data_IF_380228101391
#
_entry.id   IF_380228101391
#
_cell.length_a   1.000
_cell.length_b   1.000
_cell.length_c   1.000
_cell.angle_alpha   90.00
_cell.angle_beta   90.00
_cell.angle_gamma   90.00
#
_symmetry.space_group_name_H-M   'P 1'
#
loop_
_entity.id
_entity.type
_entity.pdbx_description
1 polymer ?
#
# COMPACT_ATOMS: atom_id res chain seq x y z
N UNK A 1 20.77 -11.15 -2.51
CA UNK A 1 19.93 -12.33 -2.60
C UNK A 1 19.81 -13.53 -3.38
N UNK A 2 19.33 -13.05 -4.80
CA UNK A 2 19.47 -14.05 -5.86
C UNK A 2 20.66 -14.04 -6.00
N UNK A 3 22.18 -13.60 -5.68
CA UNK A 3 23.12 -14.36 -6.01
C UNK A 3 23.62 -15.97 -5.13
N UNK A 4 23.30 -15.52 -3.82
CA UNK A 4 23.61 -17.09 -2.96
C UNK A 4 22.80 -17.88 -3.40
N UNK A 5 21.20 -17.44 -4.01
CA UNK A 5 20.59 -19.13 -4.66
C UNK A 5 21.09 -19.74 -5.76
N UNK A 6 21.68 -18.67 -6.58
CA UNK A 6 21.88 -18.70 -8.24
C UNK A 6 23.31 -19.59 -8.18
N UNK A 7 24.03 -18.84 -7.21
CA UNK A 7 25.80 -19.96 -6.64
C UNK A 7 25.87 -21.18 -6.04
N UNK A 8 24.94 -21.15 -5.32
CA UNK A 8 24.69 -22.65 -4.73
C UNK A 8 22.63 -23.16 -4.21
N UNK A 9 22.47 -23.27 -5.21
CA UNK A 9 21.44 -24.39 -5.23
C UNK A 9 21.04 -25.71 -4.37
N UNK A 10 19.91 -25.71 -3.80
CA UNK A 10 20.33 -26.75 -2.77
C UNK A 10 20.54 -28.20 -3.01
N UNK A 11 20.43 -28.33 -4.27
CA UNK A 11 20.62 -29.78 -5.28
C UNK A 11 22.24 -30.23 -5.61
N UNK A 12 22.54 -28.83 -5.61
CA UNK A 12 24.41 -29.05 -5.08
C UNK A 12 24.83 -29.63 -4.05
N UNK A 13 24.16 -29.72 -2.41
CA UNK A 13 24.16 -30.34 -1.45
C UNK A 13 25.94 -29.68 -0.86
N UNK A 14 26.06 -28.50 -0.99
CA UNK A 14 27.09 -28.14 -1.16
C UNK A 14 27.31 -27.82 0.73
N UNK A 15 28.21 -28.19 1.55
CA UNK A 15 27.79 -27.61 2.76
C UNK A 15 28.18 -26.22 3.42
N UNK A 16 27.27 -25.73 4.03
CA UNK A 16 27.39 -24.43 4.80
C UNK A 16 29.03 -23.98 4.90
N UNK A 17 29.20 -24.53 5.31
CA UNK A 17 30.67 -23.78 5.65
C UNK A 17 31.75 -23.69 5.01
N UNK A 18 31.42 -24.55 3.83
CA UNK A 18 31.98 -24.09 2.31
C UNK A 18 31.62 -23.14 1.71
N UNK A 19 29.97 -22.60 1.63
CA UNK A 19 29.58 -22.18 1.00
C UNK A 19 29.91 -20.44 1.73
N UNK A 20 30.38 -20.97 2.94
CA UNK A 20 30.82 -19.21 3.93
C UNK A 20 32.44 -19.27 3.59
N UNK A 21 33.34 -19.84 3.03
CA UNK A 21 34.07 -19.59 3.08
C UNK A 21 34.55 -18.73 1.42
N UNK A 22 34.27 -19.50 0.48
CA UNK A 22 33.61 -18.70 -1.14
C UNK A 22 33.06 -17.13 -1.06
N UNK A 23 31.78 -17.27 -0.32
CA UNK A 23 31.53 -16.08 -0.36
C UNK A 23 31.49 -14.74 0.85
N UNK A 24 31.97 -15.54 2.10
CA UNK A 24 32.80 -14.60 3.07
C UNK A 24 33.32 -13.52 2.29
N UNK A 25 34.12 -13.91 1.62
CA UNK A 25 35.51 -12.87 1.13
C UNK A 25 34.44 -11.77 -0.19
N UNK A 26 33.69 -12.36 -0.65
CA UNK A 26 32.66 -11.38 -1.45
C UNK A 26 32.18 -10.77 -0.93
N UNK A 27 31.49 -11.10 0.06
CA UNK A 27 30.19 -10.34 0.45
C UNK A 27 31.29 -9.16 1.37
N UNK A 28 32.24 -9.39 2.07
CA UNK A 28 33.15 -8.10 2.76
C UNK A 28 33.30 -7.38 1.74
N UNK A 29 34.10 -7.89 0.85
CA UNK A 29 34.05 -7.00 -0.73
C UNK A 29 33.35 -5.85 -0.67
N UNK A 30 32.04 -6.66 -0.94
CA UNK A 30 30.91 -5.51 -1.82
C UNK A 30 30.87 -4.98 -0.31
N UNK A 31 30.31 -5.30 0.64
CA UNK A 31 29.72 -4.49 2.42
C UNK A 31 31.20 -3.44 2.41
N UNK A 32 32.71 -3.79 2.12
CA UNK A 32 33.77 -2.76 2.38
C UNK A 32 33.58 -1.32 1.24
N UNK A 33 32.90 -2.07 0.29
CA UNK A 33 32.96 -0.69 -1.03
C UNK A 33 31.17 -0.17 -0.82
N UNK A 34 30.42 -0.45 -0.32
CA UNK A 34 28.97 0.44 0.27
C UNK A 34 29.14 1.12 0.90
N UNK A 35 28.61 2.46 1.00
CA UNK A 35 28.50 3.39 1.90
C UNK A 35 28.07 3.21 3.16
N UNK A 36 28.43 3.41 4.30
CA UNK A 36 27.62 3.28 5.87
C UNK A 36 26.13 2.77 5.80
N UNK A 37 25.58 3.85 5.77
CA UNK A 37 24.33 3.99 5.42
C UNK A 37 23.56 2.97 4.55
N UNK A 38 24.43 2.28 3.63
CA UNK A 38 23.67 1.45 2.59
C UNK A 38 24.14 0.14 3.49
N UNK A 39 25.22 0.30 4.34
CA UNK A 39 25.15 -1.43 4.63
C UNK A 39 23.99 -2.07 5.60
N UNK A 40 23.30 -3.27 5.27
CA UNK A 40 22.54 -3.68 6.01
C UNK A 40 22.83 -4.62 6.45
N UNK A 41 23.82 -4.93 7.40
CA UNK A 41 24.21 -6.07 8.16
C UNK A 41 23.74 -7.02 8.60
N UNK A 42 22.62 -7.17 8.30
CA UNK A 42 21.63 -8.31 8.23
C UNK A 42 21.86 -9.51 7.32
N UNK A 43 21.84 -8.72 5.71
CA UNK A 43 22.09 -9.11 4.24
C UNK A 43 23.49 -9.99 4.21
N UNK A 44 24.59 -9.29 5.07
CA UNK A 44 25.71 -9.79 4.90
C UNK A 44 26.53 -10.69 6.39
N UNK A 45 25.83 -10.57 6.86
CA UNK A 45 26.03 -11.46 8.52
C UNK A 45 25.90 -12.88 7.70
N UNK A 46 26.85 -14.14 8.08
CA UNK A 46 26.19 -15.64 7.70
C UNK A 46 25.51 -15.66 8.65
N UNK A 47 23.73 -16.32 8.31
CA UNK A 47 23.22 -16.78 9.29
C UNK A 47 22.51 -17.85 9.04
N UNK A 48 22.78 -18.75 10.01
CA UNK A 48 22.07 -20.30 9.61
C UNK A 48 20.56 -20.56 9.32
N UNK A 49 19.87 -20.13 7.87
CA UNK A 49 18.74 -19.92 7.43
C UNK A 49 18.52 -21.44 6.57
N UNK A 50 18.62 -22.13 7.52
CA UNK A 50 17.98 -23.44 6.78
C UNK A 50 16.83 -23.79 5.73
N UNK A 51 15.97 -22.74 5.43
CA UNK A 51 15.10 -22.65 4.54
C UNK A 51 14.64 -21.28 4.18
N UNK A 52 13.85 -21.05 2.73
CA UNK A 52 13.91 -19.68 2.23
C UNK A 52 12.81 -19.18 2.94
N UNK A 53 11.92 -19.87 3.69
CA UNK A 53 11.30 -19.08 4.33
C UNK A 53 11.86 -18.79 5.47
N UNK A 54 12.51 -19.32 6.32
CA UNK A 54 13.41 -18.81 7.74
C UNK A 54 14.32 -17.45 7.49
N UNK A 55 14.79 -17.53 5.99
CA UNK A 55 15.50 -16.70 5.34
C UNK A 55 14.59 -15.51 5.35
N UNK A 56 13.52 -15.52 4.53
CA UNK A 56 12.24 -14.46 4.26
C UNK A 56 12.18 -13.30 5.94
N UNK A 57 11.59 -14.39 6.81
CA UNK A 57 11.41 -13.89 8.19
C UNK A 57 11.91 -13.12 8.92
N UNK A 58 13.80 -13.55 8.84
CA UNK A 58 14.86 -12.74 9.34
C UNK A 58 14.98 -11.71 8.78
N UNK A 59 14.64 -11.46 7.15
CA UNK A 59 15.20 -10.09 6.43
C UNK A 59 13.96 -8.99 7.18
N UNK A 60 12.59 -9.51 6.80
CA UNK A 60 11.55 -8.66 7.18
C UNK A 60 11.24 -8.22 8.44
N UNK A 61 12.40 -9.40 9.81
CA UNK A 61 11.88 -8.77 11.26
C UNK A 61 13.19 -7.75 11.53
N UNK A 62 14.12 -8.13 10.46
CA UNK A 62 15.23 -6.89 10.54
C UNK A 62 14.56 -5.34 10.12
N UNK A 63 14.15 -5.36 8.92
CA UNK A 63 13.66 -4.10 8.31
C UNK A 63 11.91 -3.73 8.93
N UNK A 64 11.45 -4.33 9.93
CA UNK A 64 11.02 -3.61 11.26
C UNK A 64 9.36 -4.54 10.83
N UNK A 65 9.11 -5.46 9.98
CA UNK A 65 7.83 -6.08 9.35
C UNK A 65 8.05 -7.17 10.71
N UNK A 66 7.13 -6.74 11.71
CA UNK A 66 6.37 -8.10 12.39
C UNK A 66 5.51 -9.26 12.04
N UNK A 67 5.57 -10.38 12.75
CA UNK A 67 4.54 -11.67 12.37
C UNK A 67 3.48 -11.31 12.50
N UNK A 68 3.04 -10.04 13.38
CA UNK A 68 1.70 -9.76 13.62
C UNK A 68 1.45 -8.26 12.33
N UNK A 69 1.86 -7.69 11.53
CA UNK A 69 1.96 -7.28 10.65
C UNK A 69 1.36 -8.05 9.25
N UNK A 70 2.15 -9.07 9.48
CA UNK A 70 1.93 -10.46 7.70
C UNK A 70 0.68 -10.57 8.37
N UNK A 71 0.26 -11.37 9.24
CA UNK A 71 -0.78 -11.73 9.58
C UNK A 71 -2.15 -10.89 9.51
N UNK A 72 -1.84 -9.34 9.80
CA UNK A 72 -2.82 -8.30 9.27
C UNK A 72 -2.97 -8.14 7.73
N UNK A 73 -2.09 -8.35 7.63
CA UNK A 73 -1.78 -7.73 5.75
C UNK A 73 -2.43 -9.34 5.07
N UNK A 74 -2.56 -10.49 5.95
CA UNK A 74 -2.92 -11.49 4.92
C UNK A 74 -4.22 -11.72 5.65
N UNK A 75 -4.73 -10.84 6.48
CA UNK A 75 -6.54 -10.72 6.86
C UNK A 75 -7.14 -10.15 5.99
N UNK A 76 -6.59 -9.27 6.00
CA UNK A 76 -6.95 -8.23 4.68
C UNK A 76 -6.87 -8.96 2.92
N UNK A 77 -6.28 -9.86 2.65
CA UNK A 77 -6.32 -10.18 1.41
C UNK A 77 -7.71 -11.28 1.62
N UNK A 78 -7.60 -12.07 2.76
CA UNK A 78 -8.41 -12.93 3.17
C UNK A 78 -10.18 -12.60 2.92
N UNK A 79 -9.96 -11.47 3.97
CA UNK A 79 -11.76 -10.68 3.43
C UNK A 79 -11.61 -9.84 1.80
N UNK A 80 -10.84 -9.38 1.35
CA UNK A 80 -11.28 -9.25 0.24
C UNK A 80 -11.52 -10.15 -0.80
N UNK A 81 -11.45 -11.28 -0.54
CA UNK A 81 -11.13 -12.70 -1.38
C UNK A 81 -12.91 -13.02 -0.60
N UNK A 82 -12.88 -13.40 0.27
CA UNK A 82 -14.87 -13.32 0.52
C UNK A 82 -15.94 -12.70 0.37
N UNK A 83 -15.55 -10.94 -0.08
CA UNK A 83 -16.51 -10.25 0.04
C UNK A 83 -16.52 -9.99 -1.65
N UNK A 84 -15.27 -10.42 -2.41
CA UNK A 84 -15.48 -10.65 -4.12
C UNK A 84 -16.52 -12.12 -4.13
N UNK A 85 -16.33 -13.13 -3.29
CA UNK A 85 -16.81 -14.58 -3.14
C UNK A 85 -18.39 -14.34 -2.69
N UNK A 86 -18.75 -13.33 -1.98
CA UNK A 86 -20.06 -13.09 -1.24
C UNK A 86 -21.14 -13.56 -2.22
N UNK A 87 -22.14 -13.92 -1.99
CA UNK A 87 -23.47 -14.43 -3.27
C UNK A 87 -24.16 -13.43 -3.47
N UNK A 88 -24.00 -12.18 -2.31
CA UNK A 88 -25.25 -11.26 -2.27
C UNK A 88 -24.51 -9.88 -1.53
N UNK A 89 -25.04 -8.66 -1.60
CA UNK A 89 -25.05 -7.62 -0.76
C UNK A 89 -25.71 -8.01 0.08
N UNK A 90 -26.13 -8.45 0.67
CA UNK A 90 -26.67 -8.74 2.45
C UNK A 90 -25.37 -8.99 3.22
N UNK A 91 -25.05 -10.69 2.66
CA UNK A 91 -23.66 -11.30 2.84
C UNK A 91 -22.70 -10.46 3.22
N UNK A 92 -22.37 -9.44 1.79
CA UNK A 92 -21.48 -8.78 1.63
C UNK A 92 -21.47 -7.51 3.13
N UNK A 93 -22.26 -7.13 3.18
CA UNK A 93 -22.81 -5.93 4.33
C UNK A 93 -22.45 -6.72 5.65
N UNK A 94 -22.93 -7.87 5.73
CA UNK A 94 -22.55 -9.02 7.40
C UNK A 94 -21.07 -9.22 7.43
N UNK A 95 -20.48 -9.56 6.57
CA UNK A 95 -18.61 -9.41 6.35
C UNK A 95 -18.17 -8.04 6.33
N UNK A 96 -18.93 -7.35 6.49
CA UNK A 96 -18.16 -5.64 6.48
C UNK A 96 -18.56 -5.65 8.05
N UNK A 97 -19.43 -5.59 8.39
CA UNK A 97 -19.69 -5.51 10.09
C UNK A 97 -19.02 -6.34 10.72
N UNK A 98 -18.87 -7.67 10.85
CA UNK A 98 -18.23 -8.56 11.59
C UNK A 98 -16.48 -8.10 11.43
N UNK A 99 -16.47 -7.38 10.43
CA UNK A 99 -14.59 -7.22 10.01
C UNK A 99 -14.74 -5.57 10.11
N UNK A 100 -15.24 -4.57 11.02
CA UNK A 100 -15.29 -3.57 10.70
C UNK A 100 -13.35 -2.95 11.11
N UNK A 101 -13.17 -3.38 11.63
CA UNK A 101 -11.62 -2.91 12.10
C UNK A 101 -10.19 -3.11 10.95
N UNK A 102 -10.60 -4.02 10.31
CA UNK A 102 -9.97 -4.60 9.12
C UNK A 102 -10.23 -2.96 7.98
N UNK A 103 -11.14 -2.25 7.80
CA UNK A 103 -11.27 -1.43 6.65
C UNK A 103 -10.82 -0.34 7.28
N UNK A 104 -9.26 -0.35 6.87
CA UNK A 104 -8.62 1.02 7.86
C UNK A 104 -8.03 1.43 6.26
N UNK A 105 -7.25 2.19 6.15
CA UNK A 105 -6.41 3.07 5.15
C UNK A 105 -5.30 2.40 4.44
N UNK A 106 -4.45 1.05 5.75
CA UNK A 106 -4.30 0.13 4.59
C UNK A 106 -4.79 -0.80 3.63
N UNK A 107 -6.26 -1.01 4.42
CA UNK A 107 -6.98 -1.72 3.18
C UNK A 107 -7.43 -1.22 2.11
N UNK A 108 -7.52 -0.19 2.23
CA UNK A 108 -8.03 0.93 1.40
C UNK A 108 -7.01 0.42 -0.21
N UNK A 109 -6.01 1.55 0.55
CA UNK A 109 -4.98 0.97 -0.29
C UNK A 109 -4.71 -0.37 -1.37
N UNK A 110 -4.41 -1.31 -0.18
CA UNK A 110 -4.42 -2.85 -0.92
C UNK A 110 -5.62 -3.11 -2.10
N UNK A 111 -6.80 -3.02 -1.60
CA UNK A 111 -8.02 -2.57 -2.79
C UNK A 111 -7.91 -2.24 -3.64
N UNK A 112 -7.51 -0.87 -3.72
CA UNK A 112 -6.99 -0.11 -4.81
C UNK A 112 -6.12 -0.70 -5.73
N UNK A 113 -5.11 -1.37 -5.21
CA UNK A 113 -3.88 -2.22 -5.96
C UNK A 113 -4.54 -3.48 -6.87
N UNK A 114 -5.67 -4.07 -5.87
CA UNK A 114 -6.23 -4.79 -6.66
C UNK A 114 -7.01 -4.73 -8.25
N UNK A 115 -8.12 -3.85 -7.35
CA UNK A 115 -8.68 -3.19 -8.43
C UNK A 115 -7.95 -2.58 -9.60
N UNK A 116 -7.37 -1.90 -9.57
CA UNK A 116 -6.04 -1.27 -10.22
C UNK A 116 -5.32 -2.51 -11.53
N UNK A 117 -4.46 -3.67 -10.70
CA UNK A 117 -4.53 -4.79 -11.19
C UNK A 117 -5.36 -5.51 -11.97
N UNK A 118 -6.40 -5.80 -11.62
CA UNK A 118 -7.36 -6.22 -12.41
C UNK A 118 -7.83 -5.87 -14.10
N UNK A 119 -7.75 -4.07 -13.75
CA UNK A 119 -8.75 -3.69 -14.57
C UNK A 119 -7.21 -3.65 -15.93
N UNK A 120 -6.11 -3.34 -15.22
CA UNK A 120 -4.58 -3.39 -16.46
C UNK A 120 -4.39 -4.69 -16.95
N UNK A 121 -5.48 -5.93 -16.45
CA UNK A 121 -4.83 -7.07 -16.75
C UNK A 121 -5.72 -7.60 -17.36
N UNK A 122 -7.01 -6.79 -18.12
CA UNK A 122 -8.36 -7.34 -18.63
C UNK A 122 -9.14 -8.15 -18.53
N UNK A 123 -8.84 -7.69 -17.15
CA UNK A 123 -10.28 -9.28 -16.11
C UNK A 123 -11.19 -8.45 -15.53
N UNK A 124 -12.07 -7.88 -16.70
CA UNK A 124 -13.30 -7.33 -16.73
C UNK A 124 -14.42 -7.62 -16.10
N UNK A 125 -14.67 -8.64 -15.66
CA UNK A 125 -15.51 -9.50 -14.55
C UNK A 125 -15.08 -9.14 -13.41
N UNK A 126 -13.97 -9.74 -13.23
CA UNK A 126 -13.01 -8.99 -11.69
C UNK A 126 -13.55 -7.56 -11.45
N UNK A 127 -12.58 -6.87 -12.18
CA UNK A 127 -12.88 -5.46 -12.27
C UNK A 127 -14.30 -4.90 -12.13
N UNK A 128 -15.50 -5.49 -12.46
CA UNK A 128 -16.72 -4.97 -12.30
C UNK A 128 -17.41 -5.52 -10.85
N UNK A 129 -16.57 -6.49 -10.49
CA UNK A 129 -17.05 -7.53 -9.15
C UNK A 129 -16.53 -6.01 -8.02
N UNK A 130 -15.15 -5.90 -8.08
CA UNK A 130 -14.50 -5.49 -7.00
C UNK A 130 -15.14 -3.35 -6.95
N UNK A 131 -15.32 -3.32 -8.52
CA UNK A 131 -15.89 -1.67 -8.30
C UNK A 131 -17.31 -1.97 -7.72
N UNK A 132 -17.98 -2.94 -7.43
CA UNK A 132 -19.46 -2.97 -6.75
C UNK A 132 -18.97 -3.06 -5.27
N UNK A 133 -18.18 -4.05 -5.26
CA UNK A 133 -17.59 -4.21 -3.57
C UNK A 133 -17.08 -3.16 -3.04
N UNK A 134 -16.19 -2.52 -4.11
CA UNK A 134 -15.43 -0.79 -3.55
C UNK A 134 -16.81 0.07 -2.90
N UNK A 135 -17.91 0.06 -3.90
CA UNK A 135 -19.36 0.88 -3.50
C UNK A 135 -19.65 0.46 -2.08
N UNK A 136 -19.93 -0.86 -2.11
CA UNK A 136 -20.38 -1.17 -0.81
C UNK A 136 -19.75 -0.55 0.24
N UNK A 137 -18.12 -0.90 0.37
CA UNK A 137 -17.17 -0.19 1.27
C UNK A 137 -17.62 1.38 1.70
N UNK A 138 -17.18 1.97 0.50
CA UNK A 138 -17.32 3.79 0.60
C UNK A 138 -18.46 3.70 1.31
N UNK A 139 -19.83 3.22 1.29
CA UNK A 139 -20.73 3.16 2.15
C UNK A 139 -21.29 2.53 3.27
N UNK A 140 -20.60 1.94 3.57
CA UNK A 140 -20.38 0.51 4.76
C UNK A 140 -19.78 1.26 5.54
N UNK A 141 -18.58 1.39 5.39
CA UNK A 141 -17.28 1.51 6.46
C UNK A 141 -17.26 2.73 6.95
N UNK A 142 -16.80 3.22 8.35
CA UNK A 142 -16.31 4.68 9.29
C UNK A 142 -15.23 5.10 7.58
N UNK A 143 -14.26 4.43 7.33
CA UNK A 143 -12.99 5.56 6.69
C UNK A 143 -13.53 5.36 5.30
N UNK A 144 -14.50 4.53 4.85
CA UNK A 144 -15.03 4.65 3.54
C UNK A 144 -16.09 6.09 3.30
N UNK A 145 -16.85 6.49 4.20
CA UNK A 145 -17.39 7.36 4.23
C UNK A 145 -17.04 8.58 4.35
N UNK A 146 -15.65 8.23 5.24
CA UNK A 146 -14.57 9.62 5.14
C UNK A 146 -13.82 9.85 4.42
N UNK A 147 -13.73 8.96 3.13
CA UNK A 147 -13.31 9.06 1.80
C UNK A 147 -14.33 10.18 0.79
N UNK A 148 -15.47 9.05 0.73
CA UNK A 148 -16.44 10.08 -0.19
C UNK A 148 -16.81 11.21 0.39
N UNK A 149 -16.83 11.66 1.56
CA UNK A 149 -17.10 12.84 1.96
C UNK A 149 -15.35 13.81 1.47
N UNK A 150 -14.40 13.40 1.80
CA UNK A 150 -13.39 14.09 1.23
C UNK A 150 -13.15 14.27 -0.19
N UNK A 151 -13.87 13.52 -1.10
CA UNK A 151 -14.09 13.20 -2.50
C UNK A 151 -14.72 14.73 -2.73
N UNK A 152 -15.45 14.66 -2.21
CA UNK A 152 -16.93 15.68 -2.25
C UNK A 152 -16.74 17.32 -2.04
N UNK A 153 -15.45 16.94 -0.82
CA UNK A 153 -15.21 18.32 -0.39
C UNK A 153 -14.29 19.06 -1.80
N UNK A 154 -13.56 17.91 -1.93
CA UNK A 154 -12.66 18.44 -3.03
C UNK A 154 -13.21 18.40 -4.57
N UNK A 155 -13.89 17.82 -5.03
CA UNK A 155 -14.60 18.58 -6.37
C UNK A 155 -15.84 19.54 -6.39
N UNK A 156 -16.02 19.95 -4.77
CA UNK A 156 -16.91 21.45 -4.19
C UNK A 156 -15.36 22.33 -4.37
N UNK A 157 -14.37 22.05 -3.88
CA UNK A 157 -13.26 22.98 -3.91
C UNK A 157 -12.92 23.52 -5.40
N UNK A 158 -12.62 22.23 -6.13
CA UNK A 158 -12.75 22.51 -7.56
C UNK A 158 -13.72 23.13 -8.49
N UNK A 159 -15.02 22.96 -8.35
CA UNK A 159 -16.11 23.63 -8.70
C UNK A 159 -16.02 25.11 -8.41
N UNK A 160 -15.69 25.18 -7.14
CA UNK A 160 -15.48 26.65 -6.73
C UNK A 160 -14.41 27.30 -7.44
N UNK A 161 -13.36 27.13 -7.55
CA UNK A 161 -12.05 27.85 -8.30
C UNK A 161 -12.46 27.83 -10.11
N UNK A 162 -12.95 26.62 -10.92
CA UNK A 162 -13.42 26.55 -12.04
C UNK A 162 -15.04 27.83 -12.50
N UNK A 163 -15.35 28.10 -11.05
CA UNK A 163 -17.21 29.28 -11.42
C UNK A 163 -16.03 30.24 -11.23
N UNK A 164 -14.91 30.89 -10.21
CA UNK A 164 -14.45 31.80 -10.22
C UNK A 164 -13.88 32.54 -11.25
N UNK A 165 -12.90 31.69 -12.62
CA UNK A 165 -12.16 31.77 -13.34
C UNK A 165 -11.35 32.57 -13.52
N UNK A 166 -11.27 33.48 -14.94
CA UNK A 166 -10.61 34.28 -14.74
C UNK A 166 -10.66 35.56 -13.54
N UNK A 167 -11.93 35.51 -12.84
CA UNK A 167 -12.05 36.53 -11.95
C UNK A 167 -11.27 36.11 -10.36
N UNK A 168 -10.58 34.94 -10.31
CA UNK A 168 -10.35 34.50 -9.24
C UNK A 168 -9.08 35.36 -9.22
N UNK A 169 -9.35 35.89 -7.76
CA UNK A 169 -7.98 37.02 -7.29
C UNK A 169 -7.44 36.17 -6.08
N UNK A 170 -6.28 36.84 -5.74
CA UNK A 170 -5.85 36.52 -3.93
C UNK A 170 -6.85 36.69 -2.78
N UNK A 171 -7.80 38.02 -3.03
CA UNK A 171 -8.86 38.00 -1.91
C UNK A 171 -9.65 36.88 -2.17
N UNK A 172 -10.18 36.65 -3.58
CA UNK A 172 -11.19 35.70 -3.55
C UNK A 172 -10.53 34.02 -3.00
N UNK A 173 -9.76 33.78 -3.67
CA UNK A 173 -8.86 32.81 -2.74
C UNK A 173 -8.95 32.45 -1.16
N UNK A 174 -8.48 33.36 -0.19
CA UNK A 174 -8.31 33.85 0.68
C UNK A 174 -10.15 33.80 1.38
N UNK A 175 -11.07 34.15 1.02
CA UNK A 175 -12.06 34.08 1.03
C UNK A 175 -12.76 32.66 0.94
N UNK A 176 -12.53 32.11 -0.07
CA UNK A 176 -12.55 30.58 -0.11
C UNK A 176 -11.89 29.80 1.17
N UNK A 177 -10.70 29.96 1.44
CA UNK A 177 -10.05 29.35 2.50
C UNK A 177 -10.73 29.45 3.75
N UNK A 178 -10.64 31.16 3.90
CA UNK A 178 -11.53 31.06 5.16
C UNK A 178 -12.91 30.69 5.83
N UNK A 179 -13.75 30.56 4.11
CA UNK A 179 -15.27 30.00 4.31
C UNK A 179 -14.97 28.66 3.94
N UNK A 180 -14.08 27.78 4.11
CA UNK A 180 -14.04 26.03 4.37
C UNK A 180 -13.91 25.68 5.47
N UNK A 181 -15.22 24.92 5.35
CA UNK A 181 -15.52 24.08 6.83
C UNK A 181 -14.64 22.90 7.33
N UNK A 182 -13.94 22.64 6.23
CA UNK A 182 -13.23 21.46 6.60
C UNK A 182 -11.67 21.55 5.97
N UNK A 183 -10.86 20.71 6.56
CA UNK A 183 -9.72 20.63 5.90
C UNK A 183 -9.60 20.00 4.71
N UNK A 184 -10.02 18.88 4.57
CA UNK A 184 -10.24 18.44 2.69
C UNK A 184 -10.50 19.46 1.87
N UNK A 185 -11.35 20.22 1.83
CA UNK A 185 -12.20 21.69 1.16
C UNK A 185 -10.29 22.67 1.35
N UNK A 186 -9.52 22.95 2.29
CA UNK A 186 -8.78 23.71 2.37
C UNK A 186 -7.35 23.03 1.31
N UNK A 187 -7.19 21.31 1.89
CA UNK A 187 -6.29 20.74 1.07
C UNK A 187 -6.39 21.05 -0.57
N UNK A 188 -7.72 20.78 -1.12
CA UNK A 188 -8.22 21.26 -2.45
C UNK A 188 -7.96 22.53 -2.82
N UNK A 189 -8.14 23.53 -2.24
CA UNK A 189 -7.76 25.07 -2.64
C UNK A 189 -6.40 24.81 -2.80
N UNK A 190 -5.68 24.64 -1.96
CA UNK A 190 -3.93 24.52 -1.97
C UNK A 190 -3.44 23.70 -3.26
N UNK A 191 -3.78 22.94 -2.73
CA UNK A 191 -3.57 21.72 -4.63
C UNK A 191 -3.53 22.12 -5.66
N UNK A 192 -4.90 22.76 -5.74
CA UNK A 192 -5.24 23.53 -7.04
C UNK A 192 -4.67 24.94 -7.61
N UNK A 193 -4.60 26.11 -6.25
CA UNK A 193 -3.68 26.81 -6.44
C UNK A 193 -2.39 26.75 -7.02
N UNK A 194 -1.78 25.98 -6.35
CA UNK A 194 -0.15 25.77 -6.23
C UNK A 194 0.14 24.83 -7.48
N UNK A 195 -0.86 24.44 -8.50
CA UNK A 195 -1.03 24.01 -10.17
C UNK A 195 -1.28 25.15 -11.28
N UNK A 196 -1.86 26.07 -10.34
CA UNK A 196 -2.00 27.45 -11.38
C UNK A 196 -0.99 28.53 -11.33
N UNK A 197 -0.23 28.48 -10.11
CA UNK A 197 0.55 29.46 -10.01
C UNK A 197 1.79 28.87 -10.50
N UNK A 198 2.46 28.01 -11.29
CA UNK A 198 3.33 27.59 -11.87
C UNK A 198 3.61 27.55 -13.37
#
# INVERSE_FOLDING_TARGET
KELLLTFFPPELGVPLNEQEKIIGPLIKKITDDLPPEKRKGYLLSPSPNLTYESMIKVILGKDGVTPEMLKAQQDRVNIVEKLIQASSEDVRSELIKQNSALFDEQFFALFSRLAQGAMQSGQDTIGKQLADVQRQLLDETEFGRGLKESVGELETAQKSLQEAGQSLTREKLLDFVIASPKDARLRGYATIARQGMD
#
